data_IF_770984170519
#
_entry.id   IF_770984170519
#
_cell.length_a   1.000
_cell.length_b   1.000
_cell.length_c   1.000
_cell.angle_alpha   90.00
_cell.angle_beta   90.00
_cell.angle_gamma   90.00
#
_symmetry.space_group_name_H-M   'P 1'
#
loop_
_entity.id
_entity.type
_entity.pdbx_description
1 polymer ?
#
# COMPACT_ATOMS: atom_id res chain seq x y z
N UNK A 1 -10.90 23.21 11.37
CA UNK A 1 -10.50 22.85 9.74
C UNK A 1 -11.61 22.17 9.00
N UNK A 2 -12.55 21.08 9.49
CA UNK A 2 -13.93 20.68 8.77
C UNK A 2 -15.01 21.74 8.94
N UNK A 3 -14.77 22.55 9.91
CA UNK A 3 -16.05 24.05 9.41
C UNK A 3 -16.20 24.35 8.51
N UNK A 4 -15.14 24.76 8.29
CA UNK A 4 -15.34 25.61 6.50
C UNK A 4 -15.58 24.65 5.09
N UNK A 5 -15.39 23.70 5.18
CA UNK A 5 -16.25 22.89 4.39
C UNK A 5 -17.76 22.46 4.82
N UNK A 6 -17.99 22.29 3.83
CA UNK A 6 -20.00 21.86 3.41
C UNK A 6 -20.19 20.34 3.38
N UNK A 7 -21.26 19.64 3.52
CA UNK A 7 -21.92 18.51 4.06
C UNK A 7 -22.21 18.71 2.08
N UNK A 8 -21.56 17.85 1.55
CA UNK A 8 -21.43 17.07 0.24
C UNK A 8 -22.77 15.74 0.55
N UNK A 9 -22.74 14.81 0.71
CA UNK A 9 -23.06 13.81 1.57
C UNK A 9 -23.37 13.44 2.50
N UNK A 10 -23.51 11.77 2.71
CA UNK A 10 -23.45 11.22 3.55
C UNK A 10 -22.26 11.29 4.30
N UNK A 11 -21.23 10.77 3.75
CA UNK A 11 -19.84 10.46 3.77
C UNK A 11 -18.35 11.82 2.93
N UNK A 12 -19.20 12.68 2.58
CA UNK A 12 -18.18 13.68 2.31
C UNK A 12 -18.74 15.25 2.53
N UNK A 13 -17.39 15.58 3.24
CA UNK A 13 -17.31 17.00 3.03
C UNK A 13 -16.59 17.75 2.18
N UNK A 14 -16.81 19.19 1.82
CA UNK A 14 -16.25 19.87 0.51
C UNK A 14 -16.23 21.46 0.68
N UNK A 15 -15.92 21.79 -0.31
CA UNK A 15 -16.03 23.55 -0.61
C UNK A 15 -16.93 23.86 -2.00
N UNK A 16 -17.68 24.74 -2.17
CA UNK A 16 -18.10 24.97 -3.60
C UNK A 16 -18.67 23.93 -4.56
N UNK A 17 -19.27 22.89 -3.76
CA UNK A 17 -19.37 21.40 -4.28
C UNK A 17 -18.34 20.59 -4.55
N UNK A 18 -17.00 21.07 -4.34
CA UNK A 18 -15.94 20.13 -4.38
C UNK A 18 -15.41 19.77 -3.27
N UNK A 19 -15.50 18.44 -3.75
CA UNK A 19 -15.24 17.22 -2.83
C UNK A 19 -13.96 16.93 -2.18
N UNK A 20 -13.96 17.27 -0.59
CA UNK A 20 -13.02 17.09 0.75
C UNK A 20 -11.86 15.38 0.37
N UNK A 21 -12.83 14.10 -0.44
CA UNK A 21 -12.13 13.23 -0.64
C UNK A 21 -11.06 12.39 -1.26
N UNK A 22 -9.59 12.11 -0.63
CA UNK A 22 -8.84 11.54 -0.88
C UNK A 22 -9.28 10.17 -2.30
N UNK A 23 -8.27 10.02 -3.00
CA UNK A 23 -8.49 9.29 -4.12
C UNK A 23 -7.22 8.29 -3.94
N UNK A 24 -7.63 6.94 -4.12
CA UNK A 24 -6.31 5.95 -4.96
C UNK A 24 -6.50 5.77 -6.57
N UNK A 25 -5.59 6.52 -7.00
CA UNK A 25 -5.73 6.03 -8.61
C UNK A 25 -4.70 4.70 -8.85
N UNK A 26 -5.15 4.06 -9.76
CA UNK A 26 -4.09 2.80 -10.16
C UNK A 26 -4.38 2.81 -11.99
N UNK A 27 -2.71 2.55 -11.85
CA UNK A 27 -2.49 2.01 -13.41
C UNK A 27 -1.72 1.49 -13.65
N UNK A 28 -2.14 0.42 -14.86
CA UNK A 28 -1.42 -0.80 -15.56
C UNK A 28 -0.26 -0.80 -15.33
N UNK A 29 0.42 -1.49 -15.11
CA UNK A 29 2.08 -1.27 -15.27
C UNK A 29 2.25 -1.87 -16.69
N UNK A 30 3.17 -1.52 -17.81
CA UNK A 30 3.67 -1.85 -18.94
C UNK A 30 4.02 -3.62 -18.49
N UNK A 31 3.08 -4.15 -20.04
CA UNK A 31 3.30 -5.40 -20.21
C UNK A 31 2.45 -6.16 -19.22
N UNK A 32 2.05 -5.85 -18.39
CA UNK A 32 1.16 -6.67 -17.03
C UNK A 32 -0.14 -7.43 -18.16
N UNK A 33 -1.13 -6.23 -18.92
CA UNK A 33 -1.96 -6.80 -19.68
C UNK A 33 -1.76 -8.02 -20.38
N UNK A 34 -0.77 -8.19 -21.04
CA UNK A 34 -0.51 -9.41 -21.77
C UNK A 34 -0.24 -11.34 -21.27
N UNK A 35 0.33 -10.74 -20.02
CA UNK A 35 0.10 -11.80 -18.78
C UNK A 35 -0.76 -12.17 -18.36
N UNK A 36 -1.90 -11.27 -17.97
CA UNK A 36 -2.70 -11.67 -17.27
C UNK A 36 -3.69 -12.51 -17.36
N UNK A 37 -3.71 -12.86 -18.99
CA UNK A 37 -4.67 -13.97 -20.19
C UNK A 37 -6.23 -13.32 -19.14
N UNK A 38 -6.56 -12.18 -19.10
CA UNK A 38 -7.54 -11.38 -18.93
C UNK A 38 -7.50 -10.15 -19.24
N UNK A 39 -8.59 -9.40 -20.12
CA UNK A 39 -8.71 -7.78 -20.10
C UNK A 39 -8.78 -6.67 -18.91
N UNK A 40 -7.50 -6.68 -18.68
CA UNK A 40 -7.40 -5.67 -17.11
C UNK A 40 -7.64 -4.47 -17.36
N UNK A 41 -8.65 -3.62 -16.72
CA UNK A 41 -8.84 -2.12 -16.67
C UNK A 41 -7.67 -1.11 -16.76
N UNK A 42 -7.43 -0.64 -18.11
CA UNK A 42 -5.62 0.33 -17.80
C UNK A 42 -5.38 0.81 -16.79
N UNK A 43 -6.74 1.26 -16.33
CA UNK A 43 -6.66 2.61 -15.06
C UNK A 43 -8.43 2.41 -14.04
N UNK A 44 -8.08 2.79 -12.99
CA UNK A 44 -9.50 2.93 -12.50
C UNK A 44 -8.91 3.69 -11.06
N UNK A 45 -9.89 4.12 -10.81
CA UNK A 45 -9.88 5.02 -8.66
C UNK A 45 -11.02 4.68 -8.21
N UNK A 46 -9.89 4.40 -6.92
CA UNK A 46 -10.91 4.15 -5.44
C UNK A 46 -10.78 5.61 -4.55
N UNK A 47 -11.84 5.83 -4.14
CA UNK A 47 -12.50 6.57 -3.34
C UNK A 47 -12.25 6.21 -1.83
N UNK A 48 -11.58 7.01 -1.10
CA UNK A 48 -11.05 6.35 0.31
C UNK A 48 -12.13 7.62 1.22
N UNK A 49 -12.90 7.13 1.69
CA UNK A 49 -13.98 7.55 2.63
C UNK A 49 -13.05 7.11 4.17
N UNK A 50 -14.14 8.22 4.96
CA UNK A 50 -13.78 8.03 6.26
C UNK A 50 -13.81 6.93 6.81
N UNK A 51 -13.38 6.44 7.96
CA UNK A 51 -13.54 4.72 8.43
C UNK A 51 -14.11 3.11 7.19
N UNK A 52 -13.42 3.58 5.94
CA UNK A 52 -13.75 2.85 5.28
C UNK A 52 -12.02 2.02 5.27
N UNK A 53 -12.15 0.77 4.33
CA UNK A 53 -10.92 -0.17 4.35
C UNK A 53 -11.10 -0.82 3.12
N UNK A 54 -10.09 -0.45 2.51
CA UNK A 54 -9.75 -1.06 1.01
C UNK A 54 -8.67 -2.43 0.80
N UNK A 55 -9.37 -3.41 0.15
CA UNK A 55 -8.58 -4.73 0.39
C UNK A 55 -7.82 -5.11 -1.04
N UNK A 56 -7.02 -5.23 -0.90
CA UNK A 56 -6.41 -5.85 -3.07
C UNK A 56 -5.43 -6.61 -2.67
N UNK A 57 -5.47 -7.94 -3.37
CA UNK A 57 -4.97 -9.26 -3.60
C UNK A 57 -3.73 -8.45 -3.50
N UNK A 58 -2.44 -9.03 -3.11
CA UNK A 58 -1.05 -9.19 -3.86
C UNK A 58 -0.83 -9.19 -5.02
N UNK A 59 -1.52 -10.07 -5.53
CA UNK A 59 -1.19 -10.76 -7.13
C UNK A 59 -2.05 -9.48 -7.90
N UNK A 60 -3.15 -9.24 -7.75
CA UNK A 60 -3.65 -7.45 -8.28
C UNK A 60 -3.00 -6.40 -8.36
N UNK A 61 -2.30 -6.50 -6.86
CA UNK A 61 -1.51 -4.87 -6.14
C UNK A 61 -0.36 -4.98 -6.89
N UNK A 62 0.55 -5.99 -7.54
CA UNK A 62 1.50 -6.50 -8.35
C UNK A 62 1.66 -5.90 -10.04
N UNK A 63 0.62 -5.90 -10.67
CA UNK A 63 0.35 -5.35 -11.97
C UNK A 63 -0.38 -3.80 -12.17
N UNK A 64 -0.52 -3.11 -10.82
CA UNK A 64 -0.95 -1.39 -10.63
C UNK A 64 0.01 -0.86 -10.00
N UNK A 65 0.83 0.24 -10.41
CA UNK A 65 0.81 1.30 -9.72
C UNK A 65 -0.11 2.17 -9.47
N UNK A 66 0.18 2.70 -7.87
CA UNK A 66 -1.15 3.51 -7.52
C UNK A 66 -0.14 4.62 -6.67
N UNK A 67 -1.18 5.96 -6.94
CA UNK A 67 -0.93 6.99 -6.36
C UNK A 67 -1.91 8.07 -5.34
N UNK A 68 -1.54 8.52 -4.38
CA UNK A 68 -2.63 8.85 -3.55
C UNK A 68 -3.15 10.10 -4.18
N UNK A 69 -3.98 10.82 -4.91
CA UNK A 69 -4.67 11.82 -5.01
C UNK A 69 -5.20 12.83 -4.22
N UNK A 70 -4.98 13.63 -3.83
CA UNK A 70 -5.46 14.52 -2.56
C UNK A 70 -6.67 15.21 -3.60
N UNK A 71 -7.68 15.82 -2.52
CA UNK A 71 -8.96 16.30 -2.52
C UNK A 71 -8.27 17.63 -3.35
N UNK A 72 -9.01 18.25 -4.64
CA UNK A 72 -8.48 19.86 -5.06
C UNK A 72 -9.25 20.91 -4.49
N UNK A 73 -8.38 20.93 -3.04
CA UNK A 73 -8.98 21.98 -1.94
C UNK A 73 -7.90 22.79 -2.00
N UNK A 74 -7.99 24.09 -2.10
CA UNK A 74 -6.99 24.59 -1.23
C UNK A 74 -6.57 24.68 -0.01
N UNK A 75 -4.35 24.83 0.10
CA UNK A 75 -4.20 23.72 0.93
C UNK A 75 -4.69 23.90 2.54
N UNK A 76 -5.46 25.31 2.46
CA UNK A 76 -5.82 25.21 4.26
C UNK A 76 -7.28 24.60 4.27
N UNK A 77 -8.07 24.68 3.23
CA UNK A 77 -9.24 23.90 3.52
C UNK A 77 -8.80 21.88 3.17
N UNK A 78 -7.97 21.51 2.92
CA UNK A 78 -7.69 20.15 2.85
C UNK A 78 -7.43 19.32 4.54
N UNK A 79 -8.57 18.54 4.77
CA UNK A 79 -8.67 18.03 6.02
C UNK A 79 -7.56 17.32 6.63
N UNK A 80 -7.22 17.43 7.30
CA UNK A 80 -6.02 16.09 7.99
C UNK A 80 -6.70 14.91 8.27
N UNK A 81 -5.60 14.18 7.71
CA UNK A 81 -6.07 12.32 7.44
C UNK A 81 -5.52 11.51 7.78
N UNK A 82 -5.38 10.85 8.92
CA UNK A 82 -4.37 9.57 9.17
C UNK A 82 -5.13 8.41 8.44
N UNK A 83 -4.42 7.61 7.47
CA UNK A 83 -4.65 6.80 7.04
C UNK A 83 -3.83 5.29 7.46
N UNK A 84 -4.02 4.34 7.63
CA UNK A 84 -2.63 3.06 7.42
C UNK A 84 -2.56 2.00 6.75
N UNK A 85 -1.46 1.74 5.99
CA UNK A 85 -0.96 0.84 4.97
C UNK A 85 -0.67 -0.77 5.94
N UNK A 86 -1.44 -1.63 5.85
CA UNK A 86 -1.32 -3.08 6.27
C UNK A 86 -0.92 -3.95 5.01
N UNK A 87 -0.04 -4.62 5.48
CA UNK A 87 0.90 -5.60 4.60
C UNK A 87 1.55 -6.53 5.36
N UNK A 88 1.00 -7.94 4.99
CA UNK A 88 1.46 -8.56 5.61
C UNK A 88 2.24 -10.02 4.62
N UNK A 89 2.94 -10.75 5.20
CA UNK A 89 3.68 -11.67 4.68
C UNK A 89 2.58 -12.96 5.22
N UNK A 90 3.63 -14.21 4.54
CA UNK A 90 3.42 -15.44 5.13
C UNK A 90 4.12 -15.85 5.90
N UNK A 91 5.25 -15.33 6.06
CA UNK A 91 6.21 -15.56 7.58
C UNK A 91 5.86 -15.04 8.93
N UNK A 92 5.76 -16.36 9.91
CA UNK A 92 4.85 -16.21 11.07
C UNK A 92 6.55 -15.29 11.81
N UNK A 93 5.80 -14.71 12.75
CA UNK A 93 6.83 -13.85 13.65
C UNK A 93 6.18 -13.84 14.71
N UNK A 94 7.05 -14.35 15.87
CA UNK A 94 6.59 -14.11 17.27
C UNK A 94 7.34 -13.65 18.30
N UNK A 95 6.45 -12.30 19.49
CA UNK A 95 7.06 -11.52 19.93
C UNK A 95 7.04 -11.92 21.44
N UNK A 96 8.11 -12.30 22.31
CA UNK A 96 8.21 -13.00 23.72
C UNK A 96 9.29 -12.46 24.29
N UNK A 97 8.89 -11.79 25.58
CA UNK A 97 10.17 -10.92 26.40
C UNK A 97 10.84 -10.01 25.67
N UNK A 98 10.75 -9.52 25.38
CA UNK A 98 11.11 -8.23 23.86
C UNK A 98 11.96 -8.63 23.20
N UNK A 99 12.11 -9.71 22.36
CA UNK A 99 12.61 -10.44 21.38
C UNK A 99 11.45 -10.69 20.28
N UNK A 100 11.76 -10.03 19.17
CA UNK A 100 10.67 -11.04 18.03
C UNK A 100 11.76 -11.83 17.44
N UNK A 101 11.17 -13.05 16.91
CA UNK A 101 11.69 -14.40 15.80
C UNK A 101 10.50 -14.43 15.06
N UNK A 102 11.32 -14.72 13.84
CA UNK A 102 10.72 -15.46 12.88
C UNK A 102 10.96 -16.73 13.09
N UNK A 103 9.54 -17.77 12.52
CA UNK A 103 9.43 -19.09 12.88
C UNK A 103 9.27 -19.68 12.02
N UNK A 104 10.80 -20.65 11.73
CA UNK A 104 11.17 -21.18 10.58
C UNK A 104 10.71 -22.60 10.96
N UNK A 105 11.41 -23.51 9.60
CA UNK A 105 10.48 -25.13 9.16
C UNK A 105 11.19 -25.77 10.14
N UNK A 106 10.12 -26.76 11.14
CA UNK A 106 10.49 -27.52 11.95
C UNK A 106 10.05 -26.65 13.10
N UNK A 107 9.51 -25.26 13.55
CA UNK A 107 9.09 -24.65 14.75
C UNK A 107 10.60 -23.91 15.10
N UNK A 108 11.70 -23.45 15.11
CA UNK A 108 12.98 -23.15 15.00
C UNK A 108 12.39 -21.98 15.41
N UNK A 109 13.18 -21.17 16.03
CA UNK A 109 12.77 -19.14 16.55
C UNK A 109 14.58 -18.81 15.79
N UNK A 110 14.57 -18.13 14.54
CA UNK A 110 15.38 -16.99 14.67
C UNK A 110 15.14 -15.51 14.98
N UNK A 111 15.68 -15.02 15.81
CA UNK A 111 15.93 -13.87 16.25
C UNK A 111 16.23 -13.10 15.06
N UNK A 112 15.43 -11.88 15.15
CA UNK A 112 15.71 -10.56 14.34
C UNK A 112 17.19 -9.92 14.80
N UNK A 113 17.89 -9.66 13.83
CA UNK A 113 18.84 -8.63 13.89
C UNK A 113 18.61 -7.47 13.37
N UNK A 114 19.46 -6.28 13.66
CA UNK A 114 19.19 -4.74 13.58
C UNK A 114 19.88 -4.71 12.14
N UNK A 115 18.89 -4.05 11.28
CA UNK A 115 19.15 -3.92 9.64
C UNK A 115 20.84 -3.26 9.25
N UNK A 116 21.26 -4.19 8.38
CA UNK A 116 22.75 -4.02 7.63
C UNK A 116 22.41 -2.65 6.27
N UNK A 117 23.85 -1.89 6.68
CA UNK A 117 23.32 -0.76 5.36
C UNK A 117 23.01 -1.35 4.13
N UNK A 118 23.76 -2.46 3.81
CA UNK A 118 23.86 -3.30 2.52
C UNK A 118 22.69 -4.35 2.67
N UNK A 119 21.86 -4.50 3.28
CA UNK A 119 20.06 -5.28 3.52
C UNK A 119 19.86 -4.29 2.90
N UNK A 120 19.57 -3.34 3.67
CA UNK A 120 18.68 -1.83 3.32
C UNK A 120 19.18 -1.43 1.71
N UNK A 121 20.16 -1.62 1.59
CA UNK A 121 20.36 -1.08 0.03
C UNK A 121 19.46 -1.92 -0.93
N UNK A 122 19.90 -3.23 -0.60
CA UNK A 122 19.19 -4.41 -1.49
C UNK A 122 18.20 -4.32 -1.03
N UNK A 123 17.63 -4.04 -0.01
CA UNK A 123 15.85 -4.35 0.05
C UNK A 123 15.09 -2.94 -0.83
N UNK A 124 15.96 -1.66 -0.87
CA UNK A 124 15.64 -0.47 -1.63
C UNK A 124 15.58 -1.08 -3.14
N UNK A 125 16.32 -1.75 -3.40
CA UNK A 125 16.65 -1.95 -5.20
C UNK A 125 15.18 -2.87 -5.37
N UNK A 126 15.28 -3.83 -4.38
CA UNK A 126 14.05 -5.20 -4.85
C UNK A 126 12.88 -4.60 -5.04
N UNK A 127 12.81 -3.14 -4.20
CA UNK A 127 11.32 -2.31 -4.04
C UNK A 127 11.52 -1.63 -5.01
N UNK A 128 11.93 -1.24 -5.82
CA UNK A 128 12.45 -0.26 -6.97
C UNK A 128 11.93 -1.11 -8.03
N UNK A 129 12.09 -2.29 -8.57
CA UNK A 129 12.18 -3.27 -9.25
C UNK A 129 10.61 -4.01 -9.05
N UNK A 130 10.61 -4.43 -7.88
CA UNK A 130 8.62 -4.42 -7.71
C UNK A 130 7.77 -3.12 -8.06
N UNK A 131 8.16 -1.91 -8.20
CA UNK A 131 7.63 -0.73 -8.55
C UNK A 131 7.89 -0.59 -10.14
N UNK A 132 8.60 -1.18 -10.75
CA UNK A 132 8.74 -0.82 -11.91
C UNK A 132 7.95 -1.97 -13.52
N UNK A 133 8.42 -3.24 -12.70
CA UNK A 133 8.44 -4.34 -13.03
C UNK A 133 6.36 -4.70 -12.79
N UNK A 134 5.84 -6.22 -13.31
CA UNK A 134 5.33 -6.66 -12.72
C UNK A 134 5.17 -8.31 -12.42
N UNK A 135 6.80 -8.31 -12.64
CA UNK A 135 7.31 -10.12 -12.09
C UNK A 135 7.42 -10.22 -11.13
N UNK A 136 7.41 -11.11 -10.38
CA UNK A 136 7.51 -11.65 -9.00
C UNK A 136 8.67 -11.55 -8.22
N UNK A 137 9.50 -10.21 -7.70
CA UNK A 137 10.75 -10.04 -7.01
C UNK A 137 10.49 -11.33 -5.82
N UNK A 138 11.74 -11.73 -5.64
CA UNK A 138 12.10 -12.70 -4.72
C UNK A 138 12.78 -11.57 -3.72
N UNK A 139 12.46 -11.85 -2.69
CA UNK A 139 13.20 -10.95 -1.55
C UNK A 139 13.75 -12.41 -0.60
N UNK A 140 13.77 -13.34 -0.68
CA UNK A 140 14.54 -14.04 -0.29
C UNK A 140 13.56 -15.43 0.58
N UNK A 141 14.22 -16.43 0.89
CA UNK A 141 13.25 -17.57 2.16
C UNK A 141 12.96 -16.45 3.23
N UNK A 142 13.49 -15.50 3.71
CA UNK A 142 13.46 -15.00 4.97
C UNK A 142 12.82 -13.75 4.71
N UNK A 143 12.81 -13.21 2.93
CA UNK A 143 11.99 -12.14 2.83
C UNK A 143 11.25 -11.11 2.84
N UNK A 144 10.19 -11.90 4.29
CA UNK A 144 8.97 -11.55 4.55
C UNK A 144 9.41 -10.21 5.07
N UNK A 145 9.51 -8.95 4.65
CA UNK A 145 9.86 -7.78 5.46
C UNK A 145 8.31 -6.80 4.53
N UNK A 146 7.31 -7.36 4.31
CA UNK A 146 6.25 -6.84 3.78
C UNK A 146 5.11 -7.90 4.66
#
# INVERSE_FOLDING_TARGET
HLERLERLDSFDFGHKGTSGLTKLHFRLKKGASERAGRSLEPSFTVTLYPNSAFFMPLSTNRLYTHEVRPAPLDAQLLPTRMGYVVRCSDCEAVHRDGVTSLKLEGGRLAALEPPTIEGMQRLRSLYAEENVSDGIVDYGKHGSML
#
